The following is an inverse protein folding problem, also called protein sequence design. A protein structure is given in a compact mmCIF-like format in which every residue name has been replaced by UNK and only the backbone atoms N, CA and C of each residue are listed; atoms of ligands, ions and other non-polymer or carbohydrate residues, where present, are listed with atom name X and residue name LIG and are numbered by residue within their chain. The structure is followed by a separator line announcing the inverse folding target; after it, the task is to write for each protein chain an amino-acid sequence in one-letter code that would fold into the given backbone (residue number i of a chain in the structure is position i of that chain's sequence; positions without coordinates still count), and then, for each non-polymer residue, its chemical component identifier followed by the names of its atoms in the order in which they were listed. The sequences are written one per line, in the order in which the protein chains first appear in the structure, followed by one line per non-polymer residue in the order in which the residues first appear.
data_IF_876300108727
#
_entry.id   IF_876300108727
#
_cell.length_a   1.000
_cell.length_b   1.000
_cell.length_c   1.000
_cell.angle_alpha   90.00
_cell.angle_beta   90.00
_cell.angle_gamma   90.00
#
_symmetry.space_group_name_H-M   'P 1'
#
loop_
_entity.id
_entity.type
_entity.pdbx_description
1 polymer ?
#
# COMPACT_ATOMS: atom_id res chain seq x y z
N UNK A 1 -19.07 5.19 -9.55
CA UNK A 1 -18.13 4.52 -9.99
C UNK A 1 -17.06 4.99 -9.41
N UNK A 2 -16.37 3.90 -8.67
CA UNK A 2 -14.94 4.17 -7.93
C UNK A 2 -13.97 3.34 -8.44
N UNK A 3 -12.70 4.53 -8.77
CA UNK A 3 -11.46 3.39 -9.32
C UNK A 3 -10.55 3.46 -7.68
N UNK A 4 -10.06 1.97 -7.51
CA UNK A 4 -9.21 1.88 -7.17
C UNK A 4 -7.90 1.58 -7.96
N UNK A 5 -6.62 2.13 -7.43
CA UNK A 5 -5.51 1.94 -8.70
C UNK A 5 -4.55 1.07 -7.49
N UNK A 6 -4.38 0.48 -7.17
CA UNK A 6 -2.78 -1.03 -7.05
C UNK A 6 -1.53 -0.33 -7.68
N UNK A 7 -1.06 0.34 -7.08
CA UNK A 7 0.28 0.82 -7.25
C UNK A 7 1.58 0.18 -6.75
N UNK A 8 2.19 -0.96 -7.69
CA UNK A 8 3.36 -1.44 -7.76
C UNK A 8 4.59 -1.23 -8.48
N UNK A 9 5.68 -2.23 -7.70
CA UNK A 9 6.85 -1.65 -8.45
C UNK A 9 7.05 -1.92 -9.74
N UNK A 10 6.21 -3.18 -10.07
CA UNK A 10 6.41 -3.38 -11.69
C UNK A 10 5.13 -3.38 -12.33
N UNK A 11 4.21 -3.07 -11.83
CA UNK A 11 2.90 -2.92 -12.56
C UNK A 11 2.00 -1.93 -11.38
N UNK A 12 1.10 -1.26 -12.71
CA UNK A 12 0.09 -0.19 -12.04
C UNK A 12 -1.51 -0.97 -12.26
N UNK A 13 -2.36 -1.33 -11.56
CA UNK A 13 -3.70 -2.16 -11.92
C UNK A 13 -4.87 -0.73 -11.47
N UNK A 14 -5.49 -0.36 -12.59
CA UNK A 14 -7.13 -0.39 -12.10
C UNK A 14 -7.98 -1.15 -12.18
N UNK A 15 -8.31 -0.83 -10.92
CA UNK A 15 -10.24 -1.68 -11.05
C UNK A 15 -11.28 -0.67 -11.08
N UNK A 16 -12.25 -0.69 -11.29
CA UNK A 16 -13.43 -0.20 -11.23
C UNK A 16 -14.62 -0.76 -10.75
N UNK A 17 -15.29 0.15 -9.81
CA UNK A 17 -16.62 -0.65 -8.94
C UNK A 17 -17.45 0.06 -9.24
N UNK A 18 -18.62 -0.45 -9.12
CA UNK A 18 -20.57 0.65 -8.67
C UNK A 18 -20.64 0.64 -7.90
N UNK A 19 -21.56 1.63 -7.15
CA UNK A 19 -21.95 1.58 -5.99
C UNK A 19 -21.77 0.25 -5.01
N UNK A 20 -21.81 -0.67 -5.29
CA UNK A 20 -22.60 -1.94 -4.52
C UNK A 20 -21.15 -2.38 -4.55
N UNK A 21 -19.94 -1.81 -4.70
CA UNK A 21 -18.69 -2.19 -4.94
C UNK A 21 -18.22 -3.62 -5.98
N UNK A 22 -19.35 -3.46 -6.83
CA UNK A 22 -19.41 -4.96 -8.01
C UNK A 22 -17.88 -4.45 -9.17
N UNK A 23 -16.76 -5.24 -9.15
CA UNK A 23 -16.11 -5.23 -10.01
C UNK A 23 -16.64 -4.80 -11.23
N UNK A 24 -16.61 -4.42 -12.18
CA UNK A 24 -16.91 -4.20 -13.55
C UNK A 24 -15.79 -4.08 -14.42
N UNK A 25 -14.56 -4.02 -14.56
CA UNK A 25 -13.90 -3.60 -15.38
C UNK A 25 -12.20 -3.12 -14.18
N UNK A 26 -11.01 -4.06 -14.73
CA UNK A 26 -9.87 -3.93 -15.00
C UNK A 26 -9.14 -3.52 -15.91
N UNK A 27 -7.67 -2.80 -15.77
CA UNK A 27 -6.72 -2.63 -16.52
C UNK A 27 -5.51 -2.25 -16.29
N UNK A 28 -4.25 -3.15 -16.71
CA UNK A 28 -3.28 -3.13 -16.10
C UNK A 28 -2.52 -2.51 -17.16
N UNK A 29 -0.85 -1.70 -16.56
CA UNK A 29 0.01 -1.41 -17.04
C UNK A 29 1.01 -1.29 -16.46
N UNK A 30 2.80 -1.58 -17.06
CA UNK A 30 3.91 -1.62 -16.46
C UNK A 30 4.23 -0.15 -16.01
N UNK A 31 4.78 -0.42 -14.73
CA UNK A 31 5.33 0.40 -14.05
C UNK A 31 6.26 2.02 -14.27
N UNK A 32 6.47 2.77 -14.80
CA UNK A 32 7.54 3.61 -15.18
C UNK A 32 8.45 3.81 -14.39
N UNK A 33 9.89 3.82 -14.50
CA UNK A 33 10.57 3.30 -13.21
C UNK A 33 11.66 4.46 -13.49
N UNK A 34 11.42 5.21 -14.60
CA UNK A 34 13.00 6.01 -14.83
C UNK A 34 12.60 7.60 -15.10
N UNK A 35 11.26 7.82 -15.33
CA UNK A 35 10.75 9.41 -15.07
C UNK A 35 9.09 9.65 -14.78
N UNK A 36 9.47 10.79 -13.82
CA UNK A 36 8.18 10.79 -13.22
C UNK A 36 6.68 11.17 -13.69
N UNK A 37 7.00 11.89 -14.77
CA UNK A 37 6.21 12.35 -15.71
C UNK A 37 5.65 11.38 -16.58
N UNK A 38 6.23 10.07 -17.16
CA UNK A 38 5.83 8.92 -17.43
C UNK A 38 5.03 8.27 -16.74
N UNK A 39 5.43 8.38 -14.91
CA UNK A 39 4.50 7.65 -14.37
C UNK A 39 3.51 8.41 -14.00
N UNK A 40 3.16 9.68 -13.42
CA UNK A 40 1.79 10.30 -13.67
C UNK A 40 1.03 10.39 -14.95
N UNK A 41 1.66 10.04 -15.90
CA UNK A 41 0.55 9.64 -16.87
C UNK A 41 -0.17 8.42 -17.69
N UNK A 42 0.98 7.73 -17.45
CA UNK A 42 0.68 6.01 -17.09
C UNK A 42 -0.52 6.02 -16.07
N UNK A 43 -0.86 6.37 -14.73
CA UNK A 43 -2.03 6.56 -14.00
C UNK A 43 -3.05 7.44 -14.82
N UNK A 44 -3.33 8.45 -15.45
CA UNK A 44 -4.07 9.45 -16.15
C UNK A 44 -4.46 8.57 -17.10
N UNK A 45 -3.56 7.83 -17.93
CA UNK A 45 -3.98 7.46 -18.85
C UNK A 45 -5.10 5.94 -18.69
N UNK A 46 -4.66 5.36 -17.43
CA UNK A 46 -5.31 4.20 -17.28
C UNK A 46 -7.50 5.00 -16.41
N UNK A 47 -6.95 5.79 -15.83
CA UNK A 47 -8.14 6.94 -15.16
C UNK A 47 -8.90 7.30 -16.66
N UNK A 48 -8.85 7.82 -17.83
CA UNK A 48 -9.33 8.10 -19.11
C UNK A 48 -9.65 7.30 -19.50
N UNK A 49 -9.11 5.80 -19.92
CA UNK A 49 -9.82 4.92 -20.39
C UNK A 49 -11.09 4.68 -19.60
N UNK A 50 -10.55 4.59 -18.56
CA UNK A 50 -12.17 3.60 -17.31
C UNK A 50 -12.85 4.90 -17.43
N UNK A 51 -12.53 6.11 -17.21
CA UNK A 51 -13.69 7.70 -17.59
C UNK A 51 -14.71 7.23 -18.70
N UNK A 52 -13.85 7.11 -20.16
CA UNK A 52 -14.12 6.69 -21.59
C UNK A 52 -15.31 5.73 -21.67
N UNK A 53 -15.01 4.26 -21.08
CA UNK A 53 -15.60 3.08 -20.96
C UNK A 53 -17.02 3.15 -20.65
N UNK A 54 -16.63 4.46 -19.22
CA UNK A 54 -17.74 4.11 -18.47
C UNK A 54 -18.88 5.60 -19.14
N UNK A 55 -18.83 6.23 -19.60
CA UNK A 55 -19.40 7.46 -20.13
C UNK A 55 -19.15 8.68 -18.90
N UNK A 56 -18.46 8.59 -17.80
CA UNK A 56 -18.32 9.37 -16.52
C UNK A 56 -17.55 9.12 -15.96
N UNK A 57 -16.88 10.02 -15.33
CA UNK A 57 -15.93 10.55 -13.70
C UNK A 57 -16.16 9.49 -13.01
N UNK A 58 -15.05 8.78 -12.37
CA UNK A 58 -15.46 7.99 -11.51
C UNK A 58 -14.38 9.04 -10.22
N UNK A 59 -14.73 8.40 -8.95
CA UNK A 59 -13.82 8.77 -7.91
C UNK A 59 -12.50 7.91 -7.87
N UNK A 60 -11.31 8.31 -7.08
CA UNK A 60 -9.74 7.82 -7.92
C UNK A 60 -9.28 7.30 -6.84
N UNK A 61 -9.07 6.49 -6.06
CA UNK A 61 -8.33 6.08 -4.98
C UNK A 61 -7.04 5.25 -5.15
N UNK A 62 -6.00 5.60 -4.57
CA UNK A 62 -4.32 5.07 -4.77
C UNK A 62 -4.29 3.99 -3.83
N UNK A 63 -3.80 2.55 -3.74
CA UNK A 63 -3.13 1.74 -2.92
C UNK A 63 -1.91 1.60 -2.81
N UNK A 64 -0.57 2.26 -2.05
CA UNK A 64 0.50 2.81 -2.08
C UNK A 64 1.70 1.91 -1.75
N UNK A 65 2.69 1.17 -2.17
CA UNK A 65 3.62 0.24 -1.41
C UNK A 65 4.42 1.55 -0.32
N UNK A 66 3.81 2.07 0.65
CA UNK A 66 4.87 2.83 1.70
C UNK A 66 3.29 3.93 1.75
N UNK A 67 3.92 5.12 2.02
CA UNK A 67 2.30 6.13 2.32
C UNK A 67 2.80 8.02 2.33
N UNK A 68 1.91 8.74 2.23
CA UNK A 68 1.84 10.05 1.93
C UNK A 68 1.96 10.34 3.54
N UNK A 69 3.23 11.63 3.64
CA UNK A 69 3.38 12.07 4.73
C UNK A 69 2.33 13.09 4.95
N UNK A 70 1.84 13.35 5.79
CA UNK A 70 0.61 14.40 6.13
C UNK A 70 1.03 15.46 6.27
N UNK A 71 2.43 15.81 6.61
CA UNK A 71 2.86 16.82 7.08
C UNK A 71 3.60 18.06 5.85
N UNK A 72 3.98 16.66 5.51
CA UNK A 72 4.74 17.08 3.89
C UNK A 72 4.06 17.33 2.61
N UNK A 73 3.09 16.17 2.49
CA UNK A 73 2.24 16.30 1.70
C UNK A 73 3.09 14.99 0.70
N UNK A 74 4.83 14.77 1.09
CA UNK A 74 5.42 14.05 0.29
C UNK A 74 5.21 12.29 0.35
N UNK A 75 4.98 11.81 -1.20
CA UNK A 75 5.15 10.13 -0.90
C UNK A 75 6.77 9.41 -0.49
N UNK A 76 6.66 8.80 0.42
CA UNK A 76 8.06 7.74 0.82
C UNK A 76 7.54 6.31 0.46
N UNK A 77 7.95 6.38 -0.54
CA UNK A 77 7.65 4.68 -1.54
C UNK A 77 9.03 4.58 -1.83
N UNK A 78 9.25 2.92 -1.47
CA UNK A 78 10.84 2.39 -1.60
C UNK A 78 10.55 1.85 -3.16
N UNK A 79 9.67 1.25 -3.00
CA UNK A 79 9.95 0.28 -4.76
C UNK A 79 9.17 1.27 -5.64
N UNK A 80 9.30 2.70 -5.66
CA UNK A 80 8.89 3.50 -6.75
C UNK A 80 9.62 4.48 -6.80
N UNK A 81 11.12 4.28 -7.02
CA UNK A 81 12.06 5.72 -6.76
C UNK A 81 11.45 6.90 -8.05
N UNK A 82 10.61 6.62 -9.11
CA UNK A 82 10.74 7.70 -9.49
C UNK A 82 9.44 8.77 -8.99
N UNK A 83 8.55 8.22 -7.70
CA UNK A 83 7.44 8.71 -6.94
C UNK A 83 7.77 9.00 -5.41
N UNK A 84 9.31 8.91 -5.07
CA UNK A 84 9.65 9.35 -3.86
C UNK A 84 10.05 10.12 -3.87
N UNK A 85 10.02 10.59 -2.40
CA UNK A 85 9.66 12.07 -2.24
C UNK A 85 9.06 12.94 -3.45
N UNK A 86 8.05 12.83 -3.71
CA UNK A 86 7.34 13.62 -4.79
C UNK A 86 5.86 13.87 -4.14
N UNK A 87 5.41 14.79 -4.49
CA UNK A 87 3.66 15.37 -4.39
C UNK A 87 2.68 14.75 -4.99
N UNK A 88 2.84 13.51 -5.06
CA UNK A 88 2.39 12.57 -5.95
C UNK A 88 0.72 13.00 -6.18
N UNK A 89 -0.23 13.40 -4.91
CA UNK A 89 -1.66 13.40 -4.67
C UNK A 89 -2.02 15.02 -5.37
N UNK A 90 -1.22 15.97 -5.40
CA UNK A 90 -1.16 17.39 -5.71
C UNK A 90 -0.54 16.93 -6.99
N UNK A 91 -0.02 16.38 -7.85
CA UNK A 91 0.06 16.72 -9.23
C UNK A 91 -0.59 15.75 -10.01
N UNK A 92 -1.59 14.38 -9.16
CA UNK A 92 -2.19 13.56 -9.71
C UNK A 92 -3.86 14.57 -9.51
N UNK A 93 -3.85 14.87 -8.83
CA UNK A 93 -5.04 16.05 -8.64
C UNK A 93 -5.15 17.06 -10.04
N UNK A 94 -4.16 17.51 -9.96
CA UNK A 94 -3.71 18.76 -11.16
C UNK A 94 -4.09 18.06 -12.58
N UNK A 95 -3.65 16.93 -12.72
CA UNK A 95 -3.67 16.27 -14.12
C UNK A 95 -5.10 15.35 -14.59
N UNK A 96 -5.47 15.06 -13.46
CA UNK A 96 -7.13 14.68 -13.36
C UNK A 96 -8.16 15.55 -13.48
N UNK A 97 -7.77 16.58 -12.66
CA UNK A 97 -8.86 17.51 -12.52
C UNK A 97 -9.76 17.06 -11.20
N UNK A 98 -9.61 16.49 -10.53
CA UNK A 98 -10.28 15.71 -9.62
C UNK A 98 -9.74 15.54 -8.12
N UNK A 99 -10.31 15.19 -7.10
CA UNK A 99 -10.07 14.59 -5.65
C UNK A 99 -8.88 13.32 -6.18
N UNK A 100 -7.97 12.88 -5.76
CA UNK A 100 -7.21 11.98 -5.28
C UNK A 100 -7.03 11.59 -4.03
N UNK A 101 -7.45 10.04 -3.47
CA UNK A 101 -6.72 9.99 -1.95
C UNK A 101 -5.94 8.58 -2.35
N UNK A 102 -5.30 8.68 -1.50
CA UNK A 102 -3.53 7.57 -1.33
C UNK A 102 -4.09 6.92 -0.01
N UNK A 103 -3.71 5.49 0.16
CA UNK A 103 -3.33 5.24 1.49
C UNK A 103 -2.39 4.22 1.32
N UNK A 104 -2.00 3.36 2.10
CA UNK A 104 -0.64 2.15 1.82
C UNK A 104 -1.76 1.34 1.68
N UNK A 105 -1.06 0.02 0.77
CA UNK A 105 -1.64 -1.20 0.21
C UNK A 105 -2.21 -2.06 1.25
N UNK A 106 -1.11 -2.29 2.63
CA UNK A 106 -1.45 -3.08 3.88
C UNK A 106 -2.43 -2.88 4.19
N UNK A 107 -2.99 -1.26 4.82
CA UNK A 107 -4.13 -0.58 4.93
C UNK A 107 -4.85 -0.93 4.43
N UNK A 108 -4.82 -0.71 2.85
CA UNK A 108 -6.15 -1.17 1.70
C UNK A 108 -6.63 -2.56 1.95
N UNK A 109 -5.20 -3.22 2.14
CA UNK A 109 -6.12 -4.54 2.31
C UNK A 109 -6.97 -5.34 3.68
N UNK A 110 -6.24 -4.51 4.62
CA UNK A 110 -6.71 -4.88 6.07
C UNK A 110 -8.34 -3.96 6.08
N UNK A 111 -8.80 -3.06 5.06
CA UNK A 111 -9.90 -2.45 5.64
C UNK A 111 -10.91 -3.29 4.68
N UNK A 112 -10.12 -4.07 3.25
CA UNK A 112 -10.63 -4.81 1.97
C UNK A 112 -11.58 -6.07 3.70
N UNK A 113 -10.41 -6.19 3.74
CA UNK A 113 -10.78 -7.54 4.95
C UNK A 113 -11.68 -7.46 5.72
N UNK A 114 -11.77 -6.21 6.55
CA UNK A 114 -12.47 -5.61 7.63
C UNK A 114 -14.48 -5.17 7.38
N UNK A 115 -14.28 -5.10 6.00
CA UNK A 115 -15.59 -5.24 5.70
C UNK A 115 -16.46 -6.15 4.44
N UNK A 116 -15.57 -7.33 4.84
CA UNK A 116 -16.09 -9.12 4.47
C UNK A 116 -17.10 -8.80 5.78
N UNK A 117 -18.39 -9.81 5.37
CA UNK A 117 -19.68 -9.73 6.17
C UNK A 117 -19.66 -10.14 7.37
N UNK A 118 -18.16 -11.37 7.14
CA UNK A 118 -18.30 -12.14 8.28
C UNK A 118 -16.80 -11.17 9.24
N UNK A 119 -16.51 -9.97 8.89
CA UNK A 119 -15.76 -9.54 9.69
C UNK A 119 -15.89 -7.82 10.24
N UNK A 120 -17.11 -7.30 9.81
CA UNK A 120 -17.66 -6.03 10.05
C UNK A 120 -18.61 -6.04 11.46
N UNK A 121 -18.58 -7.70 12.19
CA UNK A 121 -19.40 -7.10 13.08
C UNK A 121 -18.39 -6.91 14.27
N UNK A 122 -16.56 -6.99 13.64
CA UNK A 122 -15.95 -6.88 15.07
C UNK A 122 -15.52 -5.69 14.96
N UNK A 123 -15.05 -4.77 16.18
CA UNK A 123 -14.79 -3.39 16.18
C UNK A 123 -13.28 -3.01 15.82
N UNK A 124 -12.57 -4.00 15.67
CA UNK A 124 -10.94 -4.02 15.16
C UNK A 124 -10.87 -4.89 14.74
N UNK A 125 -9.97 -5.13 13.56
CA UNK A 125 -9.76 -6.05 12.43
C UNK A 125 -8.00 -5.43 11.78
N UNK A 126 -7.16 -6.61 12.35
CA UNK A 126 -6.01 -6.55 11.74
C UNK A 126 -5.10 -7.10 10.71
N UNK A 127 -5.51 -6.93 9.53
CA UNK A 127 -5.63 -7.45 7.95
C UNK A 127 -3.47 -7.66 8.17
N UNK A 128 -2.82 -8.58 8.33
CA UNK A 128 -1.67 -9.44 8.24
C UNK A 128 -1.13 -9.69 6.89
N UNK A 129 -0.01 -9.25 5.81
CA UNK A 129 0.36 -9.41 4.63
C UNK A 129 1.63 -10.15 5.14
N UNK A 130 2.03 -11.47 4.51
CA UNK A 130 3.71 -12.43 4.45
C UNK A 130 3.29 -12.87 3.01
N UNK A 131 4.36 -11.57 2.08
CA UNK A 131 4.67 -11.98 0.97
C UNK A 131 5.94 -11.56 0.75
N UNK A 132 6.09 -10.91 -0.39
CA UNK A 132 8.12 -10.09 0.11
C UNK A 132 8.12 -10.11 0.45
N UNK A 133 7.44 -9.04 1.58
CA UNK A 133 7.41 -8.53 3.27
C UNK A 133 6.82 -8.37 3.93
N UNK A 134 6.79 -8.38 5.49
CA UNK A 134 5.57 -8.29 6.29
C UNK A 134 5.49 -7.21 6.35
N UNK A 135 3.94 -6.96 6.15
CA UNK A 135 3.51 -5.82 6.62
C UNK A 135 2.11 -6.27 7.42
N UNK A 136 1.07 -4.89 7.77
CA UNK A 136 0.34 -5.05 8.26
C UNK A 136 -1.00 -3.51 8.01
N UNK A 137 -2.20 -3.82 8.49
CA UNK A 137 -2.85 -2.39 8.48
C UNK A 137 -3.84 -2.63 9.80
N UNK A 138 -4.09 -1.68 10.62
CA UNK A 138 -5.16 -2.03 11.37
C UNK A 138 -6.40 -0.99 10.70
N UNK A 139 -7.68 -1.89 11.71
CA UNK A 139 -9.01 -1.08 10.86
C UNK A 139 -9.84 -0.77 12.22
N UNK A 140 -10.26 0.45 12.76
CA UNK A 140 -11.01 0.58 14.04
C UNK A 140 -12.45 1.12 13.39
N UNK A 141 -13.65 0.28 14.18
CA UNK A 141 -14.91 0.75 13.91
C UNK A 141 -15.15 0.98 12.28
N UNK A 142 -14.71 0.10 11.43
CA UNK A 142 -14.85 0.24 10.14
C UNK A 142 -13.77 1.03 8.97
N UNK A 143 -12.93 1.91 10.18
CA UNK A 143 -11.77 3.00 9.41
C UNK A 143 -10.40 2.66 9.63
N UNK A 144 -9.81 2.90 8.68
CA UNK A 144 -8.48 2.66 8.40
C UNK A 144 -7.25 3.96 10.11
N UNK A 145 -6.67 2.74 10.70
CA UNK A 145 -6.22 3.59 11.99
C UNK A 145 -4.69 3.85 11.30
N UNK A 146 -4.42 4.77 10.44
CA UNK A 146 -2.94 4.72 9.76
C UNK A 146 -1.60 6.01 10.79
N UNK A 147 -2.30 5.69 12.09
CA UNK A 147 -1.38 6.77 12.91
C UNK A 147 -1.13 7.77 12.29
N UNK A 148 -0.27 9.15 13.58
CA UNK A 148 -0.08 10.50 13.37
C UNK A 148 0.44 10.76 12.09
N UNK A 149 1.65 9.77 11.58
CA UNK A 149 2.29 10.61 10.77
C UNK A 149 1.63 9.58 9.20
N UNK A 150 1.18 8.25 9.37
CA UNK A 150 0.09 7.23 8.38
C UNK A 150 1.35 6.05 8.13
N UNK A 151 2.30 6.02 9.41
CA UNK A 151 3.47 4.42 9.80
C UNK A 151 2.49 3.26 10.71
N UNK A 152 1.08 3.75 10.88
CA UNK A 152 0.31 2.26 11.56
C UNK A 152 0.62 1.41 10.64
N UNK A 153 1.14 0.41 11.77
CA UNK A 153 1.26 -0.68 10.93
C UNK A 153 2.05 -1.82 10.20
N UNK A 154 3.28 -0.95 10.23
CA UNK A 154 4.35 -1.23 10.03
C UNK A 154 4.91 -2.24 10.75
N UNK A 155 4.30 -3.87 11.25
CA UNK A 155 5.02 -4.38 11.95
C UNK A 155 6.00 -5.61 11.60
N UNK A 156 5.99 -5.24 9.92
CA UNK A 156 7.63 -5.59 9.76
C UNK A 156 8.91 -5.43 10.54
N UNK A 157 8.78 -4.31 10.91
CA UNK A 157 9.79 -3.56 11.59
C UNK A 157 10.13 -2.97 13.02
N UNK A 158 8.13 -3.87 13.51
CA UNK A 158 9.15 -4.77 15.03
C UNK A 158 10.26 -5.72 15.06
N UNK A 159 11.04 -5.49 15.82
CA UNK A 159 12.17 -6.12 16.53
C UNK A 159 11.85 -7.48 16.88
N UNK A 160 12.25 -8.98 16.59
CA UNK A 160 12.68 -10.07 17.40
C UNK A 160 12.42 -9.33 18.86
N UNK A 161 11.47 -10.13 19.83
CA UNK A 161 11.22 -10.22 20.87
C UNK A 161 12.29 -11.06 21.69
N UNK A 162 12.58 -10.71 23.21
CA UNK A 162 13.74 -11.53 23.45
C UNK A 162 13.06 -13.54 23.75
N UNK A 163 11.97 -13.48 23.86
CA UNK A 163 11.36 -14.93 23.60
C UNK A 163 11.84 -15.67 22.18
N UNK A 164 11.74 -14.82 21.15
CA UNK A 164 12.09 -15.47 19.67
C UNK A 164 13.66 -16.09 19.33
N UNK A 165 14.45 -14.54 20.51
CA UNK A 165 16.04 -14.84 20.11
C UNK A 165 16.26 -15.78 20.92
N UNK A 166 15.90 -16.11 21.72
CA UNK A 166 16.30 -17.41 22.96
C UNK A 166 15.95 -18.26 22.13
N UNK A 167 14.46 -18.74 20.98
CA UNK A 167 14.40 -19.87 20.75
C UNK A 167 15.46 -20.29 19.21
N UNK A 168 15.56 -19.11 18.81
CA UNK A 168 16.67 -19.38 17.89
C UNK A 168 18.27 -19.72 18.33
N UNK A 169 18.37 -19.67 19.60
CA UNK A 169 19.44 -20.17 20.46
C UNK A 169 20.60 -18.98 20.60
N UNK A 170 19.54 -17.81 20.79
CA UNK A 170 20.46 -16.48 21.59
C UNK A 170 21.80 -16.02 21.09
N UNK A 171 22.96 -16.14 21.07
CA UNK A 171 23.63 -15.29 20.76
C UNK A 171 24.19 -16.49 19.47
N UNK A 172 23.79 -16.85 18.78
CA UNK A 172 23.65 -18.15 17.80
C UNK A 172 22.38 -17.77 16.86
N UNK A 173 21.59 -16.99 17.09
CA UNK A 173 20.15 -16.16 16.40
C UNK A 173 21.51 -15.39 15.30
N UNK A 174 21.01 -15.58 14.09
CA UNK A 174 21.10 -14.83 12.55
C UNK A 174 20.42 -13.58 12.96
N UNK A 175 21.36 -12.43 13.06
CA UNK A 175 20.67 -10.82 13.28
C UNK A 175 20.99 -10.37 11.77
N UNK A 176 19.90 -10.14 11.13
CA UNK A 176 20.23 -9.65 9.65
C UNK A 176 20.04 -8.12 9.59
N UNK A 177 20.64 -7.50 8.81
CA UNK A 177 19.84 -6.31 8.57
C UNK A 177 18.75 -5.99 7.72
N UNK A 178 17.96 -5.15 8.25
CA UNK A 178 17.18 -4.81 7.43
C UNK A 178 16.60 -3.46 6.39
N UNK A 179 16.13 -3.48 5.43
CA UNK A 179 15.92 -2.60 4.54
C UNK A 179 15.95 -1.39 4.70
N UNK A 180 15.33 -1.40 6.08
CA UNK A 180 15.01 -0.09 6.81
C UNK A 180 15.95 0.26 7.63
N UNK A 181 17.33 -0.22 7.73
CA UNK A 181 18.69 0.13 8.19
C UNK A 181 18.51 -0.53 9.96
N UNK A 182 17.67 -0.32 10.38
CA UNK A 182 17.53 -1.61 11.62
C UNK A 182 17.90 -2.68 11.39
N UNK A 183 18.12 -3.46 12.68
CA UNK A 183 18.42 -5.08 12.58
C UNK A 183 17.51 -5.86 13.11
N UNK A 184 17.50 -7.19 13.24
CA UNK A 184 16.41 -7.96 13.37
C UNK A 184 15.19 -7.83 13.42
N UNK A 185 14.46 -6.83 12.54
CA UNK A 185 13.41 -6.71 12.24
C UNK A 185 12.31 -7.86 11.88
N UNK A 186 11.09 -8.36 11.86
CA UNK A 186 10.24 -9.51 11.75
C UNK A 186 10.55 -9.89 10.10
N UNK A 187 10.49 -8.90 9.26
CA UNK A 187 10.23 -8.59 7.84
C UNK A 187 11.64 -9.60 7.09
N UNK A 188 12.47 -9.62 8.12
CA UNK A 188 13.86 -10.51 7.83
C UNK A 188 13.54 -11.90 8.31
N UNK A 189 12.80 -12.50 8.88
CA UNK A 189 12.90 -13.50 9.07
C UNK A 189 11.05 -14.15 8.97
N UNK A 190 10.10 -13.55 9.06
CA UNK A 190 8.78 -14.36 8.65
C UNK A 190 8.16 -13.49 7.24
N UNK A 191 9.00 -12.93 6.35
CA UNK A 191 8.78 -12.25 4.94
C UNK A 191 8.99 -13.93 3.98
N UNK A 192 8.60 -13.39 2.89
CA UNK A 192 8.86 -14.69 1.84
C UNK A 192 10.73 -14.48 1.13
N UNK A 193 10.98 -13.49 1.67
CA UNK A 193 12.37 -13.30 1.42
C UNK A 193 13.10 -13.91 2.59
N UNK A 194 12.80 -13.39 4.27
CA UNK A 194 12.88 -13.87 5.53
C UNK A 194 13.21 -15.59 5.02
N UNK A 195 11.96 -16.23 4.52
CA UNK A 195 12.66 -17.88 4.51
C UNK A 195 13.55 -18.04 3.62
N UNK A 196 13.74 -17.35 2.54
CA UNK A 196 14.61 -17.62 1.86
C UNK A 196 16.46 -17.54 2.48
N UNK A 197 17.09 -16.63 3.20
CA UNK A 197 17.48 -16.73 4.23
C UNK A 197 18.43 -18.05 4.52
#
# INVERSE_FOLDING_TARGET
MYYGIDIGGTKIELAAFNEKLEKLYTERVPTPQTDYQDWLQAIKTLVERADAHFGKKGTVGLGLPGFVNLTTGLAEVTNIRVADNKPILTDLEKILGREVRAENDANCFALSEAWDEENTQYPSVLGLILGTGFGGGFVINGKIHSGQVGMAGELGHLQLNYHALKLLGWDKAPIYQCGCGNHACLDTYISGRGFEM
#
